data_IF_168172781741
#
_entry.id   IF_168172781741
#
_cell.length_a   1.000
_cell.length_b   1.000
_cell.length_c   1.000
_cell.angle_alpha   90.00
_cell.angle_beta   90.00
_cell.angle_gamma   90.00
#
_symmetry.space_group_name_H-M   'P 1'
#
loop_
_entity.id
_entity.type
_entity.pdbx_description
1 polymer ?
#
# COMPACT_ATOMS: atom_id res chain seq x y z
N UNK A 1 0.68 -9.91 -26.83
CA UNK A 1 -0.76 -9.91 -26.31
C UNK A 1 -1.17 -10.33 -25.27
N UNK A 2 -1.24 -11.77 -25.85
CA UNK A 2 -2.09 -12.93 -24.63
C UNK A 2 -0.88 -12.87 -23.54
N UNK A 3 0.42 -12.59 -23.18
CA UNK A 3 0.83 -13.14 -21.72
C UNK A 3 0.35 -11.32 -20.91
N UNK A 4 0.14 -10.47 -21.73
CA UNK A 4 0.02 -8.97 -20.81
C UNK A 4 -1.27 -9.20 -20.65
N UNK A 5 -2.43 -9.47 -21.36
CA UNK A 5 -3.75 -10.05 -20.81
C UNK A 5 -3.75 -11.00 -19.64
N UNK A 6 -3.33 -12.00 -19.82
CA UNK A 6 -3.07 -12.69 -18.83
C UNK A 6 -2.44 -11.86 -17.96
N UNK A 7 -1.65 -11.77 -18.00
CA UNK A 7 -1.13 -11.28 -16.49
C UNK A 7 -2.03 -9.74 -16.04
N UNK A 8 -2.62 -8.65 -16.98
CA UNK A 8 -3.88 -7.98 -15.84
C UNK A 8 -4.67 -8.92 -15.43
N UNK A 9 -4.93 -9.80 -16.21
CA UNK A 9 -6.53 -10.91 -15.64
C UNK A 9 -6.05 -11.36 -13.66
N UNK A 10 -4.80 -12.05 -13.80
CA UNK A 10 -3.58 -12.33 -12.88
C UNK A 10 -3.52 -11.13 -11.21
N UNK A 11 -3.24 -9.92 -12.22
CA UNK A 11 -2.58 -8.93 -11.42
C UNK A 11 -4.25 -8.84 -10.63
N UNK A 12 -5.69 -8.18 -11.13
CA UNK A 12 -6.55 -8.51 -10.21
C UNK A 12 -7.56 -9.19 -9.51
N UNK A 13 -7.25 -10.56 -9.99
CA UNK A 13 -7.46 -11.71 -9.53
C UNK A 13 -6.82 -11.57 -8.64
N UNK A 14 -5.82 -10.93 -7.83
CA UNK A 14 -4.89 -11.66 -6.51
C UNK A 14 -4.67 -10.38 -5.91
N UNK A 15 -4.66 -8.89 -6.35
CA UNK A 15 -4.72 -7.93 -6.11
C UNK A 15 -6.37 -7.41 -5.69
N UNK A 16 -7.52 -7.68 -6.12
CA UNK A 16 -8.73 -7.01 -6.16
C UNK A 16 -9.59 -8.43 -5.88
N UNK A 17 -11.41 -7.47 -5.29
CA UNK A 17 -12.12 -8.43 -5.04
C UNK A 17 -12.38 -8.37 -6.45
N UNK A 18 -12.34 -8.04 -7.49
CA UNK A 18 -13.01 -8.09 -8.91
C UNK A 18 -12.82 -9.86 -9.52
N UNK A 19 -13.68 -10.33 -9.78
CA UNK A 19 -13.87 -11.87 -10.32
C UNK A 19 -12.97 -12.14 -11.57
N UNK A 20 -11.96 -12.42 -11.89
CA UNK A 20 -11.15 -12.94 -13.10
C UNK A 20 -10.90 -14.37 -12.53
N UNK A 21 -11.26 -14.84 -13.79
CA UNK A 21 -11.50 -16.29 -14.35
C UNK A 21 -10.24 -17.27 -14.11
N UNK A 22 -9.96 -18.16 -13.34
CA UNK A 22 -8.77 -18.46 -12.09
C UNK A 22 -7.75 -18.69 -13.56
N UNK A 23 -6.79 -18.27 -13.32
CA UNK A 23 -5.43 -18.34 -14.88
C UNK A 23 -4.55 -19.33 -14.05
N UNK A 24 -3.56 -20.57 -14.50
CA UNK A 24 -2.73 -20.90 -13.46
C UNK A 24 -1.72 -20.11 -13.62
N UNK A 25 -0.80 -20.22 -12.37
CA UNK A 25 0.05 -19.15 -11.36
C UNK A 25 1.47 -19.79 -12.48
N UNK A 26 1.31 -19.43 -13.37
CA UNK A 26 3.00 -19.87 -14.66
C UNK A 26 3.73 -18.65 -14.43
N UNK A 27 5.02 -18.65 -14.43
CA UNK A 27 6.16 -17.55 -14.54
C UNK A 27 5.50 -16.74 -15.88
N UNK A 28 5.28 -17.50 -16.53
CA UNK A 28 4.86 -16.63 -18.23
C UNK A 28 3.82 -16.12 -18.15
N UNK A 29 2.65 -16.32 -17.26
CA UNK A 29 1.73 -15.65 -16.86
C UNK A 29 1.80 -14.21 -15.71
N UNK A 30 3.02 -14.44 -15.05
CA UNK A 30 3.16 -13.99 -14.23
C UNK A 30 4.11 -12.34 -14.45
N UNK A 31 4.91 -12.67 -15.54
CA UNK A 31 5.87 -11.65 -15.96
C UNK A 31 5.58 -10.33 -15.99
N UNK A 32 4.35 -9.75 -15.92
CA UNK A 32 4.05 -8.39 -16.53
C UNK A 32 3.10 -7.98 -15.13
N UNK A 33 3.06 -8.72 -14.06
CA UNK A 33 1.60 -8.63 -13.32
C UNK A 33 1.72 -7.78 -12.42
N UNK A 34 3.21 -6.81 -11.81
CA UNK A 34 3.15 -5.96 -11.50
C UNK A 34 3.07 -4.64 -11.72
N UNK A 35 2.90 -4.76 -13.16
CA UNK A 35 2.53 -3.36 -14.20
C UNK A 35 1.17 -2.89 -13.78
N UNK A 36 0.03 -3.78 -13.53
CA UNK A 36 -1.08 -3.75 -13.17
C UNK A 36 -1.52 -3.64 -11.93
N UNK A 37 -0.23 -3.73 -10.82
CA UNK A 37 -0.76 -3.88 -9.03
C UNK A 37 -0.62 -2.29 -9.05
N UNK A 38 -0.36 -0.99 -9.80
CA UNK A 38 -0.64 -0.02 -9.51
C UNK A 38 -1.83 0.94 -10.01
N UNK A 39 -2.34 0.14 -11.01
CA UNK A 39 -3.79 0.50 -11.55
C UNK A 39 -4.72 0.28 -10.81
N UNK A 40 -5.17 -0.82 -9.84
CA UNK A 40 -5.94 -1.48 -8.24
C UNK A 40 -5.39 -0.54 -7.60
N UNK A 41 -4.53 0.55 -7.11
CA UNK A 41 -4.54 1.60 -6.46
C UNK A 41 -4.66 3.01 -6.87
N UNK A 42 -4.97 3.18 -8.64
CA UNK A 42 -5.64 3.85 -9.06
C UNK A 42 -7.57 3.73 -8.83
N UNK A 43 -8.07 2.88 -9.00
CA UNK A 43 -9.63 2.94 -8.98
C UNK A 43 -9.60 2.73 -6.96
N UNK A 44 -9.06 2.29 -6.09
CA UNK A 44 -8.99 2.33 -5.19
C UNK A 44 -9.05 3.94 -4.77
N UNK A 45 -8.22 4.49 -5.26
CA UNK A 45 -7.76 6.17 -4.96
C UNK A 45 -9.22 6.80 -5.50
N UNK A 46 -9.55 6.84 -6.92
CA UNK A 46 -10.75 6.70 -7.85
C UNK A 46 -12.13 6.98 -6.97
N UNK A 47 -12.35 5.57 -6.08
CA UNK A 47 -13.26 5.35 -5.70
C UNK A 47 -13.43 6.07 -4.00
N UNK A 48 -12.91 6.17 -3.44
CA UNK A 48 -12.21 6.98 -2.19
C UNK A 48 -12.76 8.42 -2.46
N UNK A 49 -12.17 9.23 -3.36
CA UNK A 49 -12.02 10.44 -3.99
C UNK A 49 -13.72 11.30 -4.43
N UNK A 50 -14.23 9.51 -5.25
CA UNK A 50 -15.94 10.05 -5.31
C UNK A 50 -16.65 10.07 -4.23
N UNK A 51 -16.11 8.80 -3.24
CA UNK A 51 -17.05 8.71 -2.00
C UNK A 51 -16.88 9.95 -1.16
N UNK A 52 -15.89 10.86 -1.24
CA UNK A 52 -15.53 11.80 -0.37
C UNK A 52 -16.72 12.42 -0.79
N UNK A 53 -16.75 12.82 -2.05
CA UNK A 53 -18.02 13.77 -3.33
C UNK A 53 -18.98 13.39 -2.59
N UNK A 54 -19.96 12.21 -2.42
CA UNK A 54 -21.22 12.08 -2.48
C UNK A 54 -21.93 11.44 -0.71
N UNK A 55 -20.57 11.55 -0.06
CA UNK A 55 -20.89 11.35 1.80
C UNK A 55 -21.20 12.26 2.18
N UNK A 56 -21.42 13.44 2.10
CA UNK A 56 -21.80 14.66 2.80
C UNK A 56 -23.54 14.83 2.59
N UNK A 57 -23.71 14.77 1.36
CA UNK A 57 -25.20 14.04 1.33
C UNK A 57 -26.28 12.93 1.59
N UNK A 58 -24.99 11.91 1.97
CA UNK A 58 -25.95 10.72 1.97
C UNK A 58 -26.13 10.23 3.14
N UNK A 59 -25.28 11.11 4.64
CA UNK A 59 -24.73 10.79 5.64
C UNK A 59 -24.43 12.30 6.60
N UNK A 60 -25.53 11.99 7.47
CA UNK A 60 -25.08 12.79 8.36
C UNK A 60 -23.96 13.58 9.34
N UNK A 61 -23.32 11.90 9.10
CA UNK A 61 -22.37 11.54 10.72
C UNK A 61 -20.79 11.10 9.90
N UNK A 62 -20.09 12.16 10.45
CA UNK A 62 -18.85 11.95 9.14
C UNK A 62 -18.01 10.45 9.84
N UNK A 63 -17.88 9.66 11.06
CA UNK A 63 -17.75 8.66 11.49
C UNK A 63 -18.08 7.78 10.38
N UNK A 64 -19.26 7.96 10.05
CA UNK A 64 -19.56 6.45 8.91
C UNK A 64 -18.76 6.47 7.67
N UNK A 65 -19.22 7.59 7.66
CA UNK A 65 -17.84 8.32 6.37
C UNK A 65 -16.44 7.64 6.48
N UNK A 66 -16.00 8.01 8.04
CA UNK A 66 -14.55 7.39 7.94
C UNK A 66 -14.44 5.57 8.09
N UNK A 67 -15.44 5.49 8.21
CA UNK A 67 -15.80 3.68 8.94
C UNK A 67 -15.24 3.14 7.61
N UNK A 68 -16.55 3.55 6.15
CA UNK A 68 -16.51 3.12 4.86
C UNK A 68 -14.86 3.27 4.08
N UNK A 69 -14.37 4.44 4.56
CA UNK A 69 -13.54 5.36 3.56
C UNK A 69 -11.73 3.94 3.98
N UNK A 70 -11.77 3.74 5.33
CA UNK A 70 -11.07 2.88 6.02
C UNK A 70 -11.45 1.74 5.57
N UNK A 71 -12.62 1.03 5.16
CA UNK A 71 -12.53 -0.60 4.56
C UNK A 71 -12.24 -0.86 3.37
N UNK A 72 -13.37 0.12 2.43
CA UNK A 72 -12.98 0.60 0.82
C UNK A 72 -11.95 0.30 0.65
N UNK A 73 -10.31 0.35 0.68
CA UNK A 73 -9.39 -0.10 -0.04
C UNK A 73 -8.72 -1.72 0.64
N UNK A 74 -8.91 -1.91 1.49
CA UNK A 74 -8.53 -3.75 2.26
C UNK A 74 -10.21 -4.03 1.81
N UNK A 75 -11.14 -3.79 1.39
CA UNK A 75 -12.36 -5.04 0.33
C UNK A 75 -11.66 -4.55 -0.95
N UNK A 76 -11.36 -3.81 -1.56
CA UNK A 76 -11.36 -3.77 -3.47
C UNK A 76 -10.30 -4.22 -3.40
N UNK A 77 -9.11 -4.18 -2.10
CA UNK A 77 -7.99 -5.19 -2.39
C UNK A 77 -7.94 -6.50 -2.36
N UNK A 78 -9.71 -7.19 -2.18
CA UNK A 78 -9.48 -7.96 -1.60
C UNK A 78 -8.64 -8.64 0.00
N UNK A 79 -8.31 -7.83 0.37
CA UNK A 79 -7.29 -8.45 1.64
C UNK A 79 -6.11 -8.52 1.63
N UNK A 80 -5.23 -8.40 0.44
CA UNK A 80 -4.19 -8.97 0.08
C UNK A 80 -2.97 -8.93 1.10
N UNK A 81 -3.15 -7.33 0.48
CA UNK A 81 -2.30 -6.38 1.08
C UNK A 81 -1.97 -6.66 3.30
N UNK A 82 -3.34 -6.48 3.36
CA UNK A 82 -3.54 -6.31 4.79
C UNK A 82 -3.02 -7.99 5.83
N UNK A 83 -2.94 -8.69 4.97
CA UNK A 83 -2.77 -10.25 5.37
C UNK A 83 -1.22 -10.43 5.45
N UNK A 84 -0.53 -9.89 4.23
CA UNK A 84 0.70 -10.23 4.28
C UNK A 84 1.63 -8.60 5.67
N UNK A 85 1.16 -8.07 5.87
CA UNK A 85 0.81 -6.69 6.90
C UNK A 85 1.00 -7.24 8.10
N UNK A 86 -0.20 -8.31 8.38
CA UNK A 86 -0.74 -8.88 9.67
C UNK A 86 0.58 -10.23 9.85
N UNK A 87 0.90 -11.10 8.68
CA UNK A 87 2.18 -11.98 8.66
C UNK A 87 3.22 -11.01 9.40
N UNK A 88 3.14 -10.36 8.64
CA UNK A 88 5.13 -9.50 8.74
C UNK A 88 4.51 -9.05 10.33
N UNK A 89 3.65 -8.55 10.61
CA UNK A 89 3.89 -7.89 12.67
C UNK A 89 3.86 -9.15 13.64
N UNK A 90 3.09 -10.30 12.86
CA UNK A 90 3.27 -11.26 13.86
C UNK A 90 4.50 -11.61 13.74
N UNK A 91 5.38 -12.10 12.91
CA UNK A 91 6.96 -12.53 12.89
C UNK A 91 7.79 -11.51 13.31
N UNK A 92 7.70 -9.96 13.04
CA UNK A 92 8.41 -9.20 13.91
C UNK A 92 8.11 -9.27 15.31
N UNK A 93 7.35 -9.45 15.90
CA UNK A 93 6.62 -9.52 17.54
C UNK A 93 6.81 -10.88 17.87
N UNK A 94 7.77 -12.25 17.13
CA UNK A 94 7.89 -13.40 17.68
C UNK A 94 9.18 -12.77 18.69
N UNK A 95 10.12 -11.53 18.36
CA UNK A 95 11.46 -11.24 19.10
C UNK A 95 12.06 -12.62 18.57
N UNK A 96 12.43 -13.68 17.71
CA UNK A 96 12.93 -14.72 17.37
C UNK A 96 13.80 -14.28 16.78
N UNK A 97 15.00 -15.56 16.12
CA UNK A 97 16.13 -14.94 14.88
C UNK A 97 15.01 -15.56 13.83
N UNK A 98 15.80 -15.27 12.56
CA UNK A 98 15.67 -14.93 11.19
C UNK A 98 15.13 -15.86 10.53
N UNK A 99 15.52 -17.15 10.83
CA UNK A 99 15.01 -18.43 10.21
C UNK A 99 13.83 -18.29 10.70
N UNK A 100 13.47 -18.43 11.96
CA UNK A 100 11.83 -18.69 12.53
C UNK A 100 11.34 -17.35 12.23
N UNK A 101 11.34 -16.49 12.07
CA UNK A 101 10.52 -14.95 11.68
C UNK A 101 10.11 -15.91 10.11
N UNK A 102 10.65 -16.24 9.63
CA UNK A 102 10.52 -16.68 7.97
C UNK A 102 9.83 -17.67 7.70
N UNK A 103 10.01 -18.89 9.02
CA UNK A 103 8.83 -19.49 9.41
C UNK A 103 7.21 -19.48 9.91
N UNK A 104 7.45 -17.95 10.35
CA UNK A 104 6.06 -17.39 10.76
C UNK A 104 5.62 -16.85 9.68
N UNK A 105 6.33 -16.43 8.32
CA UNK A 105 5.82 -15.84 7.63
C UNK A 105 4.91 -16.91 6.66
N UNK A 106 5.13 -17.80 7.04
CA UNK A 106 4.47 -18.96 6.10
C UNK A 106 3.31 -19.65 6.55
N UNK A 107 3.42 -19.90 8.00
CA UNK A 107 1.91 -20.10 8.41
C UNK A 107 1.24 -19.25 8.62
N UNK A 108 -0.03 -20.17 8.49
CA UNK A 108 -1.44 -19.54 8.00
C UNK A 108 -1.97 -19.39 9.22
N UNK A 109 -1.19 -19.78 10.48
CA UNK A 109 -1.95 -19.42 11.79
C UNK A 109 -1.30 -17.78 12.00
N UNK A 110 -2.88 -17.09 12.46
CA UNK A 110 -2.02 -15.66 13.13
C UNK A 110 -2.20 -15.77 14.72
N UNK A 111 -0.64 -15.21 15.39
CA UNK A 111 -0.84 -14.68 16.73
C UNK A 111 -1.38 -14.34 17.27
N UNK A 112 -1.34 -14.55 18.93
CA UNK A 112 -2.44 -13.59 19.22
C UNK A 112 -2.15 -11.42 19.51
N UNK A 113 -0.71 -11.40 19.00
CA UNK A 113 -0.12 -10.32 19.05
C UNK A 113 -0.82 -9.74 17.40
N UNK A 114 -0.80 -10.70 16.80
CA UNK A 114 -1.00 -9.43 15.15
C UNK A 114 -2.59 -9.59 15.73
N UNK A 115 -3.62 -10.14 16.05
CA UNK A 115 -5.15 -9.77 16.47
C UNK A 115 -5.27 -8.50 16.66
N UNK A 116 -3.82 -7.85 17.82
CA UNK A 116 -3.98 -6.84 18.68
C UNK A 116 -4.32 -5.81 18.11
N UNK A 117 -2.48 -5.69 17.32
CA UNK A 117 -2.47 -4.53 16.41
C UNK A 117 -3.32 -4.67 14.92
N UNK A 118 -4.15 -5.51 14.33
CA UNK A 118 -5.27 -5.71 13.45
C UNK A 118 -5.77 -4.78 14.36
N UNK A 119 -6.64 -4.59 15.35
CA UNK A 119 -7.79 -3.94 16.00
C UNK A 119 -7.35 -2.37 16.52
N UNK A 120 -5.87 -1.82 16.91
CA UNK A 120 -5.14 -0.84 16.92
C UNK A 120 -5.32 -0.22 15.73
N UNK A 121 -4.66 -0.88 14.54
CA UNK A 121 -4.77 -0.78 13.00
C UNK A 121 -6.10 -0.33 12.40
N UNK A 122 -7.13 -0.96 12.36
CA UNK A 122 -8.63 -0.16 12.53
C UNK A 122 -8.67 0.84 13.19
N UNK A 123 -8.61 1.23 14.65
CA UNK A 123 -9.29 2.00 15.10
C UNK A 123 -8.30 3.50 14.81
N UNK A 124 -6.75 3.20 14.55
CA UNK A 124 -5.71 4.65 13.67
C UNK A 124 -6.69 4.92 12.37
N UNK A 125 -6.81 3.78 11.56
CA UNK A 125 -7.19 4.46 10.38
C UNK A 125 -8.00 5.04 10.05
N UNK A 126 -9.55 4.17 10.54
CA UNK A 126 -10.45 5.07 11.17
C UNK A 126 -10.41 6.49 11.43
N UNK A 127 -9.67 6.48 12.32
CA UNK A 127 -9.78 8.29 13.37
C UNK A 127 -8.72 8.70 12.04
N UNK A 128 -7.54 8.57 11.84
CA UNK A 128 -6.68 9.50 10.55
C UNK A 128 -7.96 9.98 9.63
N UNK A 129 -8.48 9.10 8.98
CA UNK A 129 -9.82 9.16 7.97
C UNK A 129 -10.88 10.45 8.10
N UNK A 130 -11.45 10.03 9.72
CA UNK A 130 -12.23 11.04 10.66
C UNK A 130 -11.64 12.71 10.72
N UNK A 131 -10.66 12.62 10.79
CA UNK A 131 -9.97 14.33 11.29
C UNK A 131 -9.22 14.69 9.63
N UNK A 132 -9.66 13.74 8.57
CA UNK A 132 -8.31 14.19 7.38
C UNK A 132 -9.50 15.52 6.99
N UNK A 133 -8.46 16.64 6.36
CA UNK A 133 -8.70 17.72 5.57
C UNK A 133 -9.70 17.76 4.21
N UNK A 134 -10.87 17.86 3.93
CA UNK A 134 -11.50 17.83 2.28
C UNK A 134 -10.47 18.21 1.55
N UNK A 135 -9.62 19.07 1.85
CA UNK A 135 -8.66 19.12 0.95
C UNK A 135 -7.74 18.17 0.10
N UNK A 136 -7.27 17.41 1.20
CA UNK A 136 -6.24 16.26 1.00
C UNK A 136 -6.40 15.25 0.45
N UNK A 137 -7.95 14.80 -0.11
CA UNK A 137 -8.54 14.07 -0.74
C UNK A 137 -7.85 13.59 -2.06
N UNK A 138 -8.21 14.38 -3.26
CA UNK A 138 -7.01 14.32 -4.15
C UNK A 138 -5.68 13.54 -4.30
N UNK A 139 -5.13 14.20 -3.39
CA UNK A 139 -3.34 13.65 -3.02
C UNK A 139 -3.40 12.59 -2.75
N UNK A 140 -4.14 12.06 -1.59
CA UNK A 140 -4.01 10.91 -0.96
C UNK A 140 -4.31 9.69 -2.11
N UNK A 141 -5.36 10.17 -3.13
CA UNK A 141 -5.81 9.02 -4.13
C UNK A 141 -4.72 8.91 -4.95
N UNK A 142 -3.40 9.44 -5.48
CA UNK A 142 -2.43 9.48 -5.70
C UNK A 142 -1.59 8.65 -5.09
N UNK A 143 -1.36 8.70 -3.82
CA UNK A 143 -0.43 7.89 -2.57
C UNK A 143 -0.96 6.70 -2.53
N UNK A 144 -2.39 6.24 -2.93
CA UNK A 144 -2.75 4.80 -3.53
C UNK A 144 -1.88 4.23 -5.34
N UNK A 145 -1.49 4.71 -5.61
CA UNK A 145 -0.89 4.75 -6.84
C UNK A 145 0.59 4.59 -6.35
N UNK A 146 1.11 5.24 -5.68
CA UNK A 146 2.78 5.55 -5.59
C UNK A 146 3.01 4.28 -4.46
N UNK A 147 1.93 4.41 -3.55
CA UNK A 147 2.55 2.99 -2.49
C UNK A 147 2.76 1.58 -3.41
N UNK A 148 1.88 1.23 -4.20
CA UNK A 148 1.76 0.19 -5.29
C UNK A 148 3.21 0.19 -6.11
N UNK A 149 3.44 1.17 -6.96
CA UNK A 149 4.15 1.93 -7.41
C UNK A 149 5.90 0.89 -7.21
N UNK A 150 5.65 1.68 -5.21
CA UNK A 150 7.34 1.62 -5.18
C UNK A 150 6.96 0.06 -4.75
N UNK A 151 6.18 -0.39 -4.07
CA UNK A 151 5.89 -1.92 -4.13
C UNK A 151 6.40 -2.46 -4.93
N UNK A 152 6.22 -2.44 -6.18
CA UNK A 152 6.69 -2.97 -7.84
C UNK A 152 7.82 -3.20 -7.51
N UNK A 153 8.04 -1.48 -7.68
CA UNK A 153 9.88 -1.38 -7.76
C UNK A 153 10.79 -2.28 -7.36
N UNK A 154 10.14 -2.23 -5.70
CA UNK A 154 11.05 -3.43 -4.63
C UNK A 154 11.28 -4.49 -4.81
N UNK A 155 9.85 -5.03 -5.24
CA UNK A 155 10.10 -6.93 -5.70
C UNK A 155 10.59 -6.74 -7.04
N UNK A 156 11.23 -5.98 -7.80
CA UNK A 156 12.18 -5.51 -9.08
C UNK A 156 13.53 -5.41 -8.56
N UNK A 157 13.81 -4.77 -7.65
CA UNK A 157 14.99 -3.60 -7.37
C UNK A 157 16.16 -4.70 -6.24
N UNK A 158 15.10 -5.10 -5.35
CA UNK A 158 15.62 -5.35 -4.26
C UNK A 158 16.19 -6.97 -3.90
N UNK A 159 17.41 -7.04 -3.45
CA UNK A 159 17.82 -8.72 -3.05
C UNK A 159 16.36 -9.33 -2.14
N UNK A 160 15.76 -10.53 -2.67
CA UNK A 160 15.09 -11.01 -2.25
C UNK A 160 15.99 -11.98 -0.96
N UNK A 161 14.79 -12.10 -0.07
CA UNK A 161 15.13 -13.57 0.95
C UNK A 161 15.49 -15.07 0.38
N UNK A 162 15.90 -15.53 0.63
CA UNK A 162 16.06 -17.39 0.08
C UNK A 162 15.26 -18.13 0.11
N UNK A 163 13.60 -17.65 0.85
CA UNK A 163 12.75 -18.60 0.74
C UNK A 163 11.53 -17.54 -0.16
N UNK A 164 12.19 -16.69 -0.69
CA UNK A 164 10.72 -15.75 -1.11
C UNK A 164 10.00 -16.22 -2.34
N UNK A 165 9.19 -16.36 -2.79
CA UNK A 165 8.00 -16.15 -3.95
C UNK A 165 7.93 -15.32 -4.98
N UNK A 166 8.22 -14.41 -4.40
CA UNK A 166 8.88 -13.05 -5.16
C UNK A 166 9.68 -13.47 -6.34
N UNK A 167 10.53 -14.03 -6.74
CA UNK A 167 11.18 -15.00 -7.54
C UNK A 167 10.31 -15.17 -9.02
N UNK A 168 9.39 -15.36 -8.69
CA UNK A 168 7.79 -15.89 -9.74
C UNK A 168 7.63 -14.66 -10.31
N UNK A 169 7.87 -13.47 -9.81
CA UNK A 169 6.84 -12.09 -10.15
C UNK A 169 8.01 -11.69 -11.12
N UNK A 170 9.53 -11.70 -10.67
CA UNK A 170 10.78 -11.21 -11.08
C UNK A 170 10.99 -11.15 -12.54
N UNK A 171 10.75 -10.06 -13.68
CA UNK A 171 11.01 -10.24 -14.88
C UNK A 171 12.54 -10.35 -15.30
N UNK A 172 12.97 -11.04 -16.01
CA UNK A 172 14.18 -11.54 -16.89
C UNK A 172 14.48 -10.77 -17.75
N UNK A 173 15.79 -10.15 -17.98
CA UNK A 173 16.42 -9.41 -19.30
C UNK A 173 15.38 -8.28 -19.75
N UNK A 174 14.89 -8.14 -21.20
CA UNK A 174 14.14 -7.22 -21.30
C UNK A 174 12.47 -7.03 -20.45
N UNK A 175 12.10 -8.38 -20.09
CA UNK A 175 10.88 -7.80 -19.18
C UNK A 175 10.90 -6.73 -17.82
N UNK A 176 12.84 -7.34 -17.18
CA UNK A 176 12.35 -6.65 -15.99
C UNK A 176 12.45 -5.14 -16.13
N UNK A 177 13.37 -4.77 -17.41
CA UNK A 177 13.61 -3.21 -17.85
C UNK A 177 12.10 -2.47 -17.74
N UNK A 178 11.43 -3.08 -18.68
CA UNK A 178 9.88 -3.05 -18.84
C UNK A 178 9.08 -2.71 -17.18
N UNK A 179 9.38 -3.56 -16.65
CA UNK A 179 8.38 -3.64 -15.21
C UNK A 179 9.00 -2.47 -14.82
N UNK A 180 10.38 -2.34 -14.21
CA UNK A 180 11.24 -0.62 -13.66
C UNK A 180 10.94 0.24 -14.15
N UNK A 181 10.54 0.07 -15.77
CA UNK A 181 9.98 1.83 -16.79
C UNK A 181 8.96 2.03 -16.23
N UNK A 182 7.97 0.83 -16.05
CA UNK A 182 6.22 1.25 -16.24
C UNK A 182 5.98 1.66 -14.29
N UNK A 183 7.14 1.42 -13.59
CA UNK A 183 7.00 1.46 -12.30
C UNK A 183 7.30 2.87 -11.72
N UNK A 184 8.45 3.33 -12.57
CA UNK A 184 8.77 4.79 -12.49
C UNK A 184 8.04 5.88 -13.38
N UNK A 185 7.47 5.07 -14.30
CA UNK A 185 6.09 6.28 -14.92
C UNK A 185 5.09 6.45 -13.95
N UNK A 186 4.80 5.23 -12.99
CA UNK A 186 3.93 5.58 -12.25
C UNK A 186 4.10 6.29 -10.81
N UNK A 187 5.46 6.40 -10.04
CA UNK A 187 5.93 7.23 -9.11
C UNK A 187 6.09 8.73 -10.00
N UNK A 188 6.17 8.85 -11.26
CA UNK A 188 6.31 10.17 -11.61
C UNK A 188 5.34 10.96 -11.87
N UNK A 189 3.67 10.06 -12.13
CA UNK A 189 2.81 10.81 -12.69
C UNK A 189 1.97 10.73 -11.42
N UNK A 190 2.30 9.81 -10.06
CA UNK A 190 1.91 9.97 -8.84
C UNK A 190 1.90 11.11 -8.04
N UNK A 191 3.54 11.56 -8.08
CA UNK A 191 4.36 12.74 -7.48
C UNK A 191 3.93 13.88 -8.58
N UNK A 192 4.24 13.79 -9.59
CA UNK A 192 3.65 15.21 -10.30
C UNK A 192 2.25 15.80 -10.08
N UNK A 193 0.89 14.41 -10.24
CA UNK A 193 -0.43 14.37 -9.40
C UNK A 193 -0.72 15.43 -8.74
N UNK A 194 -0.20 14.72 -7.38
CA UNK A 194 0.04 15.04 -6.02
C UNK A 194 0.49 16.76 -5.78
N UNK A 195 1.51 16.74 -6.68
CA UNK A 195 1.96 18.60 -6.59
C UNK A 195 1.03 19.84 -7.71
N UNK A 196 0.49 19.00 -8.42
CA UNK A 196 -0.62 19.64 -9.05
C UNK A 196 -1.84 20.23 -8.35
N UNK A 197 -2.48 19.22 -7.70
CA UNK A 197 -3.64 19.33 -6.55
C UNK A 197 -3.14 20.20 -5.70
N UNK A 198 -2.16 19.98 -5.01
CA UNK A 198 -2.41 20.94 -3.39
C UNK A 198 -0.72 20.31 -3.05
N UNK A 199 0.37 21.66 -3.49
CA UNK A 199 1.86 21.36 -3.07
C UNK A 199 2.09 21.06 -1.26
N UNK A 200 1.23 21.84 -0.42
CA UNK A 200 0.88 22.05 0.60
C UNK A 200 0.88 20.43 1.45
N UNK A 201 0.04 19.61 0.90
CA UNK A 201 -0.44 18.55 1.19
C UNK A 201 0.48 17.21 0.65
N UNK A 202 0.78 17.81 -0.51
CA UNK A 202 1.90 16.77 -1.22
C UNK A 202 3.36 16.62 -0.73
N UNK A 203 3.92 17.70 0.32
CA UNK A 203 5.40 17.51 0.48
C UNK A 203 4.91 16.65 1.74
N UNK A 204 4.33 17.02 2.58
CA UNK A 204 3.90 15.76 3.87
C UNK A 204 3.63 14.58 3.31
N UNK A 205 3.01 14.21 2.22
CA UNK A 205 2.19 12.91 1.42
C UNK A 205 3.61 12.16 1.54
N UNK A 206 4.12 12.97 0.82
CA UNK A 206 5.10 12.63 0.20
C UNK A 206 6.41 11.83 0.93
N UNK A 207 7.14 12.49 2.18
CA UNK A 207 7.37 12.80 3.25
C UNK A 207 6.74 11.20 4.31
N UNK A 208 5.82 11.52 4.16
CA UNK A 208 5.31 10.12 5.00
C UNK A 208 5.67 9.18 3.95
N UNK A 209 5.16 8.93 2.39
CA UNK A 209 5.49 7.43 1.47
C UNK A 209 7.28 7.40 2.55
N UNK A 210 8.08 8.36 1.91
CA UNK A 210 9.42 8.12 2.19
C UNK A 210 9.73 7.29 3.39
N UNK A 211 9.54 7.67 4.51
CA UNK A 211 9.52 7.71 6.30
C UNK A 211 9.39 6.41 5.71
N UNK A 212 7.71 5.54 5.47
CA UNK A 212 7.09 4.35 5.01
C UNK A 212 8.24 3.45 4.54
N UNK A 213 8.75 4.19 3.44
CA UNK A 213 10.15 3.25 2.55
C UNK A 213 11.12 3.00 3.75
N UNK A 214 11.78 3.93 3.78
CA UNK A 214 12.88 3.90 4.85
C UNK A 214 12.47 2.70 5.75
N UNK A 215 11.29 2.89 6.42
CA UNK A 215 11.32 1.96 7.80
C UNK A 215 10.85 0.70 6.99
N UNK A 216 10.48 0.09 5.41
CA UNK A 216 10.28 -0.75 5.45
C UNK A 216 11.48 -1.53 4.81
N UNK A 217 12.62 -0.81 4.45
CA UNK A 217 13.67 -0.89 4.12
C UNK A 217 14.73 -1.67 4.80
N UNK A 218 14.68 -0.59 6.57
CA UNK A 218 15.09 -0.80 7.64
C UNK A 218 14.82 -2.64 7.68
N UNK A 219 13.04 -2.72 8.00
CA UNK A 219 12.59 -4.24 8.36
C UNK A 219 12.95 -5.32 7.31
N UNK A 220 12.72 -4.86 6.21
CA UNK A 220 13.80 -5.88 5.23
C UNK A 220 14.86 -6.52 5.53
N UNK A 221 15.98 -5.56 5.55
CA UNK A 221 17.33 -5.81 5.72
C UNK A 221 17.63 -6.32 6.99
N UNK A 222 17.07 -5.78 7.82
CA UNK A 222 17.52 -5.79 9.55
C UNK A 222 16.89 -7.11 9.71
N UNK A 223 15.64 -7.61 9.51
CA UNK A 223 15.40 -8.29 10.50
C UNK A 223 14.94 -9.86 9.65
N UNK A 224 14.75 -9.55 8.37
CA UNK A 224 14.61 -10.59 7.32
C UNK A 224 15.98 -10.94 6.20
N UNK A 225 16.42 -10.15 6.39
CA UNK A 225 17.88 -10.50 5.56
C UNK A 225 17.46 -9.95 4.00
N UNK A 226 16.01 -9.72 3.44
CA UNK A 226 15.78 -9.38 1.89
C UNK A 226 14.42 -9.55 1.94
N UNK A 227 13.83 -8.85 0.94
CA UNK A 227 12.42 -9.22 0.54
C UNK A 227 11.71 -10.47 0.10
N UNK A 228 10.35 -10.21 0.99
CA UNK A 228 9.13 -11.39 0.46
C UNK A 228 8.10 -10.47 0.05
N UNK A 229 6.84 -11.50 -0.77
CA UNK A 229 6.11 -10.77 -0.70
C UNK A 229 4.97 -10.00 0.48
N UNK A 230 5.30 -11.00 1.65
CA UNK A 230 4.56 -10.07 2.82
C UNK A 230 4.87 -9.11 3.54
N UNK A 231 6.36 -9.39 3.11
CA UNK A 231 6.60 -7.60 3.78
C UNK A 231 7.40 -6.69 3.10
N UNK A 232 6.72 -6.62 2.02
CA UNK A 232 6.44 -5.57 0.33
C UNK A 232 5.00 -5.42 0.58
N UNK A 233 4.28 -6.59 1.04
CA UNK A 233 2.14 -5.75 1.58
C UNK A 233 2.41 -4.98 2.64
N UNK A 234 3.36 -5.32 3.53
CA UNK A 234 3.69 -5.02 4.96
C UNK A 234 3.62 -3.30 4.28
N UNK A 235 5.24 -3.10 3.73
CA UNK A 235 5.29 -1.71 3.62
C UNK A 235 3.77 -0.82 2.73
N UNK A 236 3.25 -1.53 1.88
CA UNK A 236 1.64 -1.15 1.55
C UNK A 236 0.96 -0.17 2.29
N UNK A 237 0.68 -1.22 3.42
CA UNK A 237 -0.11 -0.99 4.66
C UNK A 237 0.28 0.53 5.44
N UNK A 238 1.68 0.36 5.61
CA UNK A 238 2.61 1.22 6.37
C UNK A 238 2.16 2.83 5.93
N UNK A 239 2.77 2.46 4.54
CA UNK A 239 2.82 3.59 3.56
C UNK A 239 1.39 4.37 3.44
N UNK A 240 0.27 3.42 3.66
CA UNK A 240 -1.25 4.04 3.51
C UNK A 240 -1.60 4.37 4.82
N UNK A 241 -1.02 4.17 6.01
CA UNK A 241 -1.11 5.25 7.11
C UNK A 241 -0.17 6.26 7.52
N UNK A 242 1.26 6.08 7.08
CA UNK A 242 1.76 7.46 7.21
C UNK A 242 1.80 8.52 6.25
N UNK A 243 1.18 8.20 5.19
CA UNK A 243 0.98 9.05 4.53
C UNK A 243 -0.34 9.93 5.27
N UNK A 244 -1.33 9.90 5.40
CA UNK A 244 -1.88 10.41 5.87
C UNK A 244 -1.82 10.83 7.21
N UNK A 245 -1.31 10.40 8.08
CA UNK A 245 -0.47 10.84 9.52
C UNK A 245 0.31 11.87 9.55
N UNK A 246 1.31 12.01 8.42
CA UNK A 246 1.92 13.01 8.09
C UNK A 246 1.10 14.29 7.45
N UNK A 247 0.30 14.02 6.88
CA UNK A 247 -0.69 15.01 6.46
C UNK A 247 -1.67 15.97 7.54
N UNK A 248 -2.07 15.15 8.33
CA UNK A 248 -2.72 15.55 9.62
C UNK A 248 -1.92 16.32 10.52
N UNK A 249 -0.61 15.44 10.96
CA UNK A 249 -0.23 15.95 11.69
C UNK A 249 0.68 17.77 11.33
N UNK A 250 1.14 17.81 9.46
CA UNK A 250 1.41 19.39 9.27
C UNK A 250 0.08 20.22 9.66
N UNK A 251 -1.15 19.62 9.16
CA UNK A 251 -2.35 20.03 8.97
C UNK A 251 -2.17 20.98 10.46
N UNK A 252 -2.73 19.58 11.49
CA UNK A 252 -2.54 20.88 13.20
C UNK A 252 -1.81 21.54 13.42
N UNK A 253 -0.31 21.18 12.96
CA UNK A 253 0.72 22.05 13.56
C UNK A 253 0.39 23.81 12.74
N UNK A 254 0.57 23.70 11.49
CA UNK A 254 -0.33 24.56 11.01
C UNK A 254 -1.47 25.59 11.67
N UNK A 255 -2.48 24.71 11.76
CA UNK A 255 -3.78 25.50 13.03
C UNK A 255 -2.87 26.24 14.05
N UNK A 256 -2.39 25.28 14.55
CA UNK A 256 -1.82 25.77 15.99
C UNK A 256 -0.88 27.09 15.90
N UNK A 257 0.17 27.25 14.87
CA UNK A 257 0.89 27.83 14.82
C UNK A 257 0.28 29.82 14.79
N UNK A 258 -1.08 29.51 13.38
CA UNK A 258 -2.27 30.55 12.96
C UNK A 258 -2.76 31.23 14.37
N UNK A 259 -2.96 30.30 15.40
CA UNK A 259 -4.03 30.33 16.46
C UNK A 259 -2.85 30.62 17.77
N UNK A 260 -1.63 30.35 17.59
CA UNK A 260 -0.87 31.45 18.27
C UNK A 260 -0.15 33.08 17.93
N UNK A 261 -0.35 32.92 17.01
CA UNK A 261 -0.08 34.55 16.47
C UNK A 261 -1.39 35.34 16.60
N UNK A 262 -2.48 34.91 16.93
CA UNK A 262 -3.45 35.97 17.58
C UNK A 262 -3.64 35.82 18.77
#
# INVERSE_FOLDING_TARGET
>A
MKEVWASFRLAFSMYSIFPARQIKKTRRNMKYILIFVPLVGAIIGFILKQWQVISPDLIDKDLLGAVICAMLPIFLSGGAFLDGFFRTVDALSSHQPREVKLEILRDSHSGYFAIIICVCYFFLIVGLWSEMPLDSWPVLAYGFILSRALYGLSIECFPHSQESKCSLYVGKGKSRGIVIAFMIAYIVISVVGMLMCDIQVAIPCLVGALLAFLYYCYVAFHHFGGITEDIACFFVQVCEIMMPLVVLLTSIATRLDIAGEL
#
